data_IF_339770589567
#
_entry.id   IF_339770589567
#
_cell.length_a   1.000
_cell.length_b   1.000
_cell.length_c   1.000
_cell.angle_alpha   90.00
_cell.angle_beta   90.00
_cell.angle_gamma   90.00
#
_symmetry.space_group_name_H-M   'P 1'
#
loop_
_entity.id
_entity.type
_entity.pdbx_description
1 polymer ?
#
# COMPACT_ATOMS: atom_id res chain seq x y z
N UNK A 1 1.15 -2.66 -27.40
CA UNK A 1 2.78 -2.01 -27.16
C UNK A 1 1.90 -0.52 -27.11
N UNK A 2 1.67 -0.66 -25.20
CA UNK A 2 1.10 0.21 -24.62
C UNK A 2 1.96 2.00 -23.85
N UNK A 3 1.04 3.20 -24.27
CA UNK A 3 2.23 4.18 -24.58
C UNK A 3 2.51 4.60 -22.82
N UNK A 4 3.90 4.46 -22.89
CA UNK A 4 4.54 5.36 -21.40
C UNK A 4 4.23 6.85 -21.74
N UNK A 5 3.46 7.38 -21.44
CA UNK A 5 3.06 8.55 -21.15
C UNK A 5 4.31 9.59 -20.14
N UNK A 6 4.71 9.71 -20.60
CA UNK A 6 6.15 10.80 -19.25
C UNK A 6 5.01 12.55 -19.17
N UNK A 7 5.14 12.21 -18.06
CA UNK A 7 4.38 13.45 -17.34
C UNK A 7 5.54 14.73 -16.97
N UNK A 8 5.60 15.67 -17.56
CA UNK A 8 6.84 16.92 -17.07
C UNK A 8 5.93 17.11 -15.71
N UNK A 9 6.93 17.55 -14.72
CA UNK A 9 7.40 18.53 -13.94
C UNK A 9 8.25 18.89 -14.00
N UNK A 10 7.64 20.48 -14.01
CA UNK A 10 8.45 21.74 -14.56
C UNK A 10 9.85 21.68 -15.03
N UNK A 11 9.65 21.24 -16.94
CA UNK A 11 10.99 21.20 -17.10
C UNK A 11 11.91 19.86 -17.35
N UNK A 12 11.42 18.98 -16.80
CA UNK A 12 12.07 17.43 -16.68
C UNK A 12 11.18 16.88 -17.02
N UNK A 13 11.38 15.79 -18.16
CA UNK A 13 10.49 14.71 -18.46
C UNK A 13 10.89 13.52 -17.80
N UNK A 14 10.00 12.80 -17.31
CA UNK A 14 10.04 11.77 -16.49
C UNK A 14 9.82 10.78 -17.39
N UNK A 15 10.70 9.67 -17.34
CA UNK A 15 10.47 8.31 -17.96
C UNK A 15 10.14 7.68 -17.21
N UNK A 16 8.96 7.39 -16.81
CA UNK A 16 8.16 6.53 -16.06
C UNK A 16 8.19 4.99 -16.21
N UNK A 17 8.57 4.58 -17.31
CA UNK A 17 9.09 3.06 -17.50
C UNK A 17 10.13 3.03 -16.91
N UNK A 18 11.03 3.78 -17.16
CA UNK A 18 12.65 3.73 -16.52
C UNK A 18 12.12 3.43 -14.99
N UNK A 19 11.42 4.65 -14.71
CA UNK A 19 11.31 4.94 -13.23
C UNK A 19 10.71 3.37 -12.58
N UNK A 20 9.73 2.77 -13.09
CA UNK A 20 9.44 1.92 -12.63
C UNK A 20 10.32 0.66 -12.94
N UNK A 21 11.10 0.19 -13.55
CA UNK A 21 12.41 -0.90 -13.63
C UNK A 21 13.32 -0.38 -12.20
N UNK A 22 13.81 0.94 -11.92
CA UNK A 22 14.36 1.11 -11.27
C UNK A 22 13.93 0.86 -9.96
N UNK A 23 12.56 1.50 -9.35
CA UNK A 23 11.93 1.07 -8.06
C UNK A 23 11.71 -0.59 -7.62
N UNK A 24 11.71 -0.88 -8.86
CA UNK A 24 11.40 -2.67 -8.90
C UNK A 24 13.09 -3.66 -8.71
N UNK A 25 13.84 -2.80 -9.19
CA UNK A 25 15.26 -3.44 -9.07
C UNK A 25 15.46 -2.93 -7.18
N UNK A 26 15.14 -1.98 -7.10
CA UNK A 26 15.47 -1.55 -5.78
C UNK A 26 14.53 -2.49 -4.31
N UNK A 27 13.55 -2.28 -4.82
CA UNK A 27 12.58 -2.89 -4.45
C UNK A 27 12.94 -4.77 -3.85
N UNK A 28 13.14 -5.08 -5.39
CA UNK A 28 13.62 -6.78 -5.14
C UNK A 28 14.74 -7.02 -3.83
N UNK A 29 15.60 -6.21 -3.57
CA UNK A 29 16.88 -6.02 -2.86
C UNK A 29 16.43 -5.87 -1.09
N UNK A 30 14.99 -5.51 -0.38
CA UNK A 30 14.74 -5.26 0.19
C UNK A 30 14.52 -7.09 1.06
N UNK A 31 14.84 -6.87 2.39
CA UNK A 31 15.17 -8.67 3.03
C UNK A 31 13.59 -8.79 3.73
N UNK A 32 12.61 -7.99 3.46
CA UNK A 32 11.41 -8.34 4.02
C UNK A 32 10.48 -9.29 2.72
N UNK A 33 10.77 -9.50 1.50
CA UNK A 33 10.26 -9.80 0.56
C UNK A 33 9.93 -11.67 0.85
N UNK A 34 9.45 -11.77 2.22
CA UNK A 34 9.61 -13.47 2.56
C UNK A 34 7.80 -13.65 2.51
N UNK A 35 7.18 -14.13 1.69
CA UNK A 35 5.43 -14.53 1.60
C UNK A 35 5.21 -14.74 3.18
N UNK A 36 6.12 -15.59 3.71
CA UNK A 36 5.48 -16.10 5.25
C UNK A 36 5.56 -15.10 5.79
N UNK A 37 6.59 -14.07 5.70
CA UNK A 37 6.67 -12.67 6.28
C UNK A 37 5.62 -11.80 6.77
N UNK A 38 4.82 -11.54 5.18
CA UNK A 38 3.92 -10.89 4.67
C UNK A 38 2.59 -11.27 4.85
N UNK A 39 2.26 -12.42 5.17
CA UNK A 39 1.36 -13.27 5.31
C UNK A 39 0.79 -13.30 7.12
N UNK A 40 2.00 -13.33 7.93
CA UNK A 40 1.72 -12.78 9.07
C UNK A 40 1.28 -11.37 9.56
N UNK A 41 1.88 -10.55 9.07
CA UNK A 41 1.21 -9.02 9.01
C UNK A 41 0.42 -8.84 9.04
N UNK A 42 -0.21 -9.78 7.70
CA UNK A 42 -1.56 -9.35 6.74
C UNK A 42 -2.87 -9.91 8.19
N UNK A 43 -2.37 -10.99 8.58
CA UNK A 43 -3.91 -11.67 9.69
C UNK A 43 -3.68 -10.88 11.01
N UNK A 44 -2.10 -10.31 11.38
CA UNK A 44 -2.18 -8.86 12.36
C UNK A 44 -2.75 -7.81 12.35
N UNK A 45 -2.65 -7.32 10.94
CA UNK A 45 -3.36 -5.96 10.56
C UNK A 45 -4.68 -6.24 10.51
N UNK A 46 -5.22 -7.13 9.86
CA UNK A 46 -6.61 -7.58 9.85
C UNK A 46 -7.62 -7.39 11.20
N UNK A 47 -6.97 -7.84 11.93
CA UNK A 47 -7.85 -7.94 13.17
C UNK A 47 -7.43 -6.94 14.40
N UNK A 48 -6.36 -6.19 13.99
CA UNK A 48 -5.85 -4.97 14.73
C UNK A 48 -7.34 -3.55 13.77
N UNK A 49 -7.35 -3.72 12.32
CA UNK A 49 -7.65 -2.96 12.06
C UNK A 49 -9.52 -2.92 12.29
N UNK A 50 -10.33 -4.10 12.50
CA UNK A 50 -11.27 -4.66 13.16
C UNK A 50 -11.70 -4.05 14.60
N UNK A 51 -10.56 -4.06 15.41
CA UNK A 51 -10.73 -3.75 16.46
C UNK A 51 -10.96 -2.11 16.59
N UNK A 52 -9.80 -1.71 15.70
CA UNK A 52 -9.92 -0.36 15.76
C UNK A 52 -10.91 0.81 15.25
N UNK A 53 -11.89 0.19 14.42
CA UNK A 53 -13.22 0.32 13.71
C UNK A 53 -14.07 0.37 15.51
N UNK A 54 -13.99 -0.67 15.83
CA UNK A 54 -15.12 -1.04 17.11
C UNK A 54 -14.30 0.28 18.45
N UNK A 55 -13.06 0.39 18.58
CA UNK A 55 -12.99 1.34 19.44
C UNK A 55 -13.31 3.27 19.20
N UNK A 56 -13.44 2.97 17.30
CA UNK A 56 -13.63 4.50 17.17
C UNK A 56 -14.87 4.53 16.97
N UNK A 57 -15.65 3.59 16.99
CA UNK A 57 -17.34 3.57 17.21
C UNK A 57 -17.59 3.95 18.24
N UNK A 58 -17.21 3.22 19.46
CA UNK A 58 -17.34 3.39 20.92
C UNK A 58 -17.19 4.88 21.43
N UNK A 59 -16.15 5.14 20.89
CA UNK A 59 -15.60 6.28 21.49
C UNK A 59 -16.24 7.33 21.19
N UNK A 60 -16.28 7.73 19.90
CA UNK A 60 -17.14 8.28 19.05
C UNK A 60 -18.64 8.77 18.63
N UNK A 61 -18.91 7.61 18.26
CA UNK A 61 -20.37 7.46 17.92
C UNK A 61 -20.19 7.25 16.15
N UNK A 62 -19.08 7.49 15.70
CA UNK A 62 -19.37 7.40 14.15
C UNK A 62 -19.08 6.08 13.79
N UNK A 63 -19.40 5.63 12.56
CA UNK A 63 -19.09 4.50 11.47
C UNK A 63 -18.58 5.47 10.48
N UNK A 64 -17.68 4.57 9.49
CA UNK A 64 -17.38 4.85 8.27
C UNK A 64 -18.77 4.16 7.29
N UNK A 65 -18.98 5.45 6.42
CA UNK A 65 -19.57 4.91 5.58
C UNK A 65 -19.54 4.40 4.05
N UNK A 66 -18.11 4.46 3.98
CA UNK A 66 -17.65 3.82 2.80
C UNK A 66 -17.34 2.06 3.06
N UNK A 67 -18.08 1.61 4.32
CA UNK A 67 -17.90 0.26 4.86
C UNK A 67 -16.60 -0.05 5.86
N UNK A 68 -17.13 -1.31 5.86
CA UNK A 68 -15.98 -1.98 6.92
C UNK A 68 -14.48 -1.23 6.95
N UNK A 69 -13.85 -1.37 8.13
CA UNK A 69 -12.44 -0.42 7.33
C UNK A 69 -11.12 -2.09 7.24
N UNK A 70 -10.53 -1.38 6.54
CA UNK A 70 -9.54 -2.85 5.73
C UNK A 70 -7.95 -2.83 5.87
N UNK A 71 -7.64 -3.88 6.00
CA UNK A 71 -6.16 -3.36 5.98
C UNK A 71 -5.30 -4.39 4.15
N UNK A 72 -4.12 -3.94 4.14
CA UNK A 72 -3.58 -4.05 2.98
C UNK A 72 -2.54 -4.01 3.42
N UNK A 73 -1.02 -5.10 3.19
CA UNK A 73 0.07 -5.45 3.56
C UNK A 73 0.86 -5.27 2.04
N UNK A 74 1.95 -4.08 2.23
CA UNK A 74 2.68 -3.53 1.06
C UNK A 74 3.87 -4.50 1.26
N UNK A 75 4.56 -5.02 0.07
CA UNK A 75 6.04 -5.11 -0.32
C UNK A 75 6.67 -4.20 -0.93
#
# INVERSE_FOLDING_TARGET
MERYQASSVDGMTVDWGLAEKVANQIANRAPFNDASYLKGLNESFNGFTSSAEKLVETSTGLKSFSGEAKAKVVD
#
